data_IF_008668143521
#
_entry.id   IF_008668143521
#
_cell.length_a   1.000
_cell.length_b   1.000
_cell.length_c   1.000
_cell.angle_alpha   90.00
_cell.angle_beta   90.00
_cell.angle_gamma   90.00
#
_symmetry.space_group_name_H-M   'P 1'
#
loop_
_entity.id
_entity.type
_entity.pdbx_description
1 polymer ?
#
# COMPACT_ATOMS: atom_id res chain seq x y z
N UNK A 1 69.96 9.62 -2.07
CA UNK A 1 68.62 9.15 -2.64
C UNK A 1 68.24 7.96 -2.26
N UNK A 2 67.50 7.02 -0.66
CA UNK A 2 67.36 5.75 -0.62
C UNK A 2 65.85 5.20 -1.65
N UNK A 3 65.84 4.25 -2.65
CA UNK A 3 64.78 4.14 -3.98
C UNK A 3 63.92 3.93 -2.72
N UNK A 4 62.11 4.34 -2.55
CA UNK A 4 61.50 3.31 -1.68
C UNK A 4 61.32 2.45 -3.05
N UNK A 5 61.18 1.33 -2.32
CA UNK A 5 60.82 -0.23 -2.74
C UNK A 5 59.45 0.25 -3.65
N UNK A 6 59.38 -0.25 -4.83
CA UNK A 6 58.06 -0.49 -5.60
C UNK A 6 56.49 -0.10 -4.88
N UNK A 7 56.62 -1.52 -3.78
CA UNK A 7 55.59 -1.71 -2.59
C UNK A 7 55.10 -0.17 -1.70
N UNK A 8 56.28 0.06 -1.10
CA UNK A 8 55.93 1.30 -0.30
C UNK A 8 55.57 2.44 -0.97
N UNK A 9 55.68 2.54 -2.34
CA UNK A 9 55.13 4.03 -3.30
C UNK A 9 53.68 3.68 -3.37
N UNK A 10 53.41 2.32 -3.88
CA UNK A 10 52.36 2.04 -4.13
C UNK A 10 51.27 2.25 -2.70
N UNK A 11 51.71 1.52 -1.73
CA UNK A 11 50.62 1.79 -0.07
C UNK A 11 50.06 3.26 0.13
N UNK A 12 51.60 4.19 -0.31
CA UNK A 12 51.11 5.71 0.02
C UNK A 12 50.64 5.82 -0.98
N UNK A 13 50.34 5.72 -2.18
CA UNK A 13 49.72 6.14 -3.28
C UNK A 13 48.25 5.86 -2.53
N UNK A 14 47.70 4.36 -2.56
CA UNK A 14 46.67 3.92 -2.06
C UNK A 14 46.24 4.72 -0.78
N UNK A 15 46.97 4.93 0.23
CA UNK A 15 46.64 5.58 1.44
C UNK A 15 46.10 7.31 1.00
N UNK A 16 46.72 7.79 0.09
CA UNK A 16 46.93 9.16 -0.81
C UNK A 16 45.02 8.97 -1.08
N UNK A 17 45.09 8.00 -1.82
CA UNK A 17 43.85 7.77 -2.90
C UNK A 17 42.30 7.50 -1.97
N UNK A 18 42.90 6.74 -0.84
CA UNK A 18 41.96 5.96 0.31
C UNK A 18 41.11 7.77 1.42
N UNK A 19 41.88 8.17 1.94
CA UNK A 19 41.97 9.46 2.25
C UNK A 19 41.16 10.79 1.42
N UNK A 20 41.80 10.90 0.33
CA UNK A 20 41.92 12.00 -0.48
C UNK A 20 40.11 12.02 -0.93
N UNK A 21 39.53 10.12 -1.24
CA UNK A 21 38.58 9.79 -1.65
C UNK A 21 37.32 10.30 -0.37
N UNK A 22 37.77 9.99 0.43
CA UNK A 22 37.31 9.97 1.71
C UNK A 22 36.45 11.11 2.28
N UNK A 23 37.79 12.35 2.40
CA UNK A 23 37.64 13.95 2.58
C UNK A 23 36.99 14.09 1.28
N UNK A 24 37.15 14.07 0.67
CA UNK A 24 36.54 14.32 -0.31
C UNK A 24 34.72 14.71 -0.21
N UNK A 25 34.31 12.90 0.16
CA UNK A 25 32.59 12.68 0.38
C UNK A 25 32.52 13.31 1.67
N UNK A 26 33.26 13.59 2.37
CA UNK A 26 33.41 14.42 3.66
C UNK A 26 33.01 15.73 3.45
N UNK A 27 33.49 16.27 2.81
CA UNK A 27 33.36 17.77 2.36
C UNK A 27 31.76 18.17 1.25
N UNK A 28 32.20 16.73 0.79
CA UNK A 28 30.44 16.90 -0.16
C UNK A 28 29.13 16.59 0.46
N UNK A 29 29.35 16.12 1.33
CA UNK A 29 28.25 15.94 2.33
C UNK A 29 27.76 17.18 3.20
N UNK A 30 29.07 18.05 3.73
CA UNK A 30 28.72 19.40 4.05
C UNK A 30 28.36 20.73 2.89
N UNK A 31 28.42 20.09 1.71
CA UNK A 31 28.25 21.37 0.90
C UNK A 31 27.20 20.89 0.06
N UNK A 32 26.74 19.77 -0.15
CA UNK A 32 25.57 19.76 -0.78
C UNK A 32 23.98 19.77 -0.27
N UNK A 33 22.83 19.91 -0.88
CA UNK A 33 21.87 20.41 -0.40
C UNK A 33 21.02 19.18 0.10
N UNK A 34 20.89 19.39 1.30
CA UNK A 34 19.87 17.87 2.05
C UNK A 34 18.93 18.16 1.17
N UNK A 35 18.31 16.43 0.79
CA UNK A 35 16.92 16.52 0.20
C UNK A 35 16.01 15.98 1.80
N UNK A 36 14.60 16.61 1.31
CA UNK A 36 13.76 16.29 2.45
C UNK A 36 13.08 15.16 2.59
N UNK A 37 13.32 14.35 1.19
CA UNK A 37 12.66 13.29 0.41
C UNK A 37 13.28 12.46 -0.55
N UNK A 38 13.08 11.21 -0.12
CA UNK A 38 13.56 10.20 -1.27
C UNK A 38 12.76 9.91 -1.88
N UNK A 39 12.79 10.20 -3.53
CA UNK A 39 11.87 10.45 -4.79
C UNK A 39 11.67 8.73 -4.49
N UNK A 40 13.09 8.16 -4.52
CA UNK A 40 13.27 6.80 -5.01
C UNK A 40 12.66 5.48 -3.85
N UNK A 41 13.06 6.18 -2.51
CA UNK A 41 12.50 5.11 -1.71
C UNK A 41 10.97 5.69 -1.04
N UNK A 42 10.20 6.86 -1.89
CA UNK A 42 8.73 7.13 -0.63
C UNK A 42 8.64 7.59 0.36
N UNK A 43 9.78 7.89 1.20
CA UNK A 43 9.80 8.38 1.85
C UNK A 43 10.36 9.78 2.79
N UNK A 44 10.22 10.36 3.71
CA UNK A 44 11.17 11.51 3.85
C UNK A 44 12.08 11.28 4.56
N UNK A 45 13.09 11.84 4.60
CA UNK A 45 14.38 10.91 4.52
C UNK A 45 14.88 12.09 5.92
N UNK A 46 15.61 11.12 7.45
CA UNK A 46 15.89 11.22 8.48
C UNK A 46 16.15 12.72 8.57
N UNK A 47 15.75 13.86 9.49
CA UNK A 47 16.46 15.06 10.14
C UNK A 47 17.83 14.91 10.82
N UNK A 48 17.94 16.03 11.14
CA UNK A 48 19.44 16.61 11.59
C UNK A 48 18.64 16.01 13.68
N UNK A 49 19.50 14.99 14.32
CA UNK A 49 18.85 14.48 15.28
C UNK A 49 19.10 15.60 16.43
N UNK A 50 17.99 16.77 17.44
CA UNK A 50 18.69 17.45 18.17
C UNK A 50 19.47 16.34 19.40
N UNK A 51 20.46 16.98 20.04
CA UNK A 51 21.56 16.76 20.92
C UNK A 51 20.66 16.57 22.12
N UNK A 52 20.65 15.22 22.81
CA UNK A 52 19.87 15.31 24.01
C UNK A 52 21.07 14.44 24.50
N UNK A 53 21.49 14.28 26.08
CA UNK A 53 21.76 13.86 27.09
C UNK A 53 20.99 12.16 27.09
N UNK A 54 19.99 12.13 27.71
CA UNK A 54 19.38 10.96 28.26
C UNK A 54 19.33 10.27 26.81
N UNK A 55 19.02 10.44 25.85
CA UNK A 55 19.20 9.99 24.45
C UNK A 55 20.34 9.69 23.68
N UNK A 56 21.33 10.03 24.22
CA UNK A 56 23.18 9.51 24.11
C UNK A 56 23.14 8.93 24.91
N UNK A 57 22.78 8.55 26.14
CA UNK A 57 23.38 7.34 26.70
C UNK A 57 22.47 6.24 26.48
N UNK A 58 21.86 6.24 25.88
CA UNK A 58 20.32 5.47 25.46
C UNK A 58 20.23 4.89 24.17
N UNK A 59 21.66 5.46 22.75
CA UNK A 59 22.12 4.97 21.80
C UNK A 59 20.84 5.64 20.72
N UNK A 60 19.86 6.71 21.08
CA UNK A 60 19.06 6.85 20.34
C UNK A 60 19.57 8.00 19.30
N UNK A 61 20.49 8.62 20.10
CA UNK A 61 20.52 9.92 19.39
C UNK A 61 22.06 9.42 18.30
N UNK A 62 22.42 8.36 18.49
CA UNK A 62 23.68 7.69 17.92
C UNK A 62 22.82 7.24 16.51
N UNK A 63 21.96 6.41 16.32
CA UNK A 63 21.18 5.84 15.52
C UNK A 63 20.53 6.60 14.88
N UNK A 64 19.95 7.71 15.80
CA UNK A 64 19.36 8.97 14.59
C UNK A 64 20.42 9.76 13.63
N UNK A 65 21.54 10.08 14.51
CA UNK A 65 22.78 11.03 13.63
C UNK A 65 23.18 9.78 12.38
N UNK A 66 22.89 8.11 12.76
CA UNK A 66 23.32 7.55 11.42
C UNK A 66 22.41 7.26 10.44
N UNK A 67 21.34 7.12 11.45
CA UNK A 67 20.03 7.89 10.14
C UNK A 67 20.11 9.03 8.84
N UNK A 68 20.53 9.90 9.43
CA UNK A 68 20.66 11.38 9.17
C UNK A 68 21.63 11.23 8.10
N UNK A 69 22.75 10.78 8.59
CA UNK A 69 24.34 10.74 7.56
C UNK A 69 24.14 9.68 6.16
N UNK A 70 23.06 8.18 6.84
CA UNK A 70 22.94 7.63 5.87
C UNK A 70 22.13 8.26 4.75
N UNK A 71 20.98 8.65 4.63
CA UNK A 71 19.80 9.54 4.22
C UNK A 71 20.33 10.90 3.38
N UNK A 72 21.66 10.76 3.61
CA UNK A 72 22.33 12.52 3.46
C UNK A 72 23.52 12.17 2.60
N UNK A 73 24.01 11.22 2.58
CA UNK A 73 25.30 10.82 1.85
C UNK A 73 25.12 11.15 0.52
N UNK A 74 26.42 11.95 -0.05
CA UNK A 74 26.46 12.04 -1.34
C UNK A 74 26.45 11.17 -2.42
N UNK A 75 25.57 11.74 -3.38
CA UNK A 75 24.94 10.47 -4.11
C UNK A 75 24.18 9.20 -4.00
N UNK A 76 23.48 9.41 -2.73
CA UNK A 76 22.98 7.81 -2.44
C UNK A 76 21.72 7.66 -3.54
N UNK A 77 21.43 8.21 -3.86
CA UNK A 77 20.54 7.32 -4.75
C UNK A 77 20.87 6.92 -6.21
N UNK A 78 22.42 7.66 -6.67
CA UNK A 78 23.34 6.71 -7.70
C UNK A 78 23.67 5.61 -7.20
N UNK A 79 23.94 5.25 -5.52
CA UNK A 79 24.66 4.51 -5.07
C UNK A 79 23.99 3.33 -4.91
N UNK A 80 22.41 3.29 -4.53
CA UNK A 80 21.48 2.32 -4.75
C UNK A 80 21.30 1.89 -5.98
N UNK A 81 20.62 2.67 -6.68
CA UNK A 81 20.53 2.04 -8.40
C UNK A 81 21.98 1.53 -8.57
N UNK A 82 23.05 1.31 -8.28
CA UNK A 82 24.46 0.79 -8.62
C UNK A 82 24.41 -0.62 -7.42
N UNK A 83 23.63 -0.40 -6.49
CA UNK A 83 23.67 -1.54 -5.50
C UNK A 83 22.42 -2.39 -6.67
N UNK A 84 21.66 -2.16 -6.85
CA UNK A 84 20.47 -3.03 -7.23
C UNK A 84 20.67 -3.61 -8.72
N UNK A 85 21.78 -2.55 -9.61
CA UNK A 85 22.30 -3.15 -10.04
C UNK A 85 23.03 -4.42 -9.68
N UNK A 86 24.14 -4.18 -9.26
CA UNK A 86 24.96 -5.27 -8.56
C UNK A 86 24.34 -7.04 -7.90
N UNK A 87 23.53 -6.21 -7.60
CA UNK A 87 22.35 -7.28 -6.88
C UNK A 87 21.35 -8.25 -8.11
N UNK A 88 21.29 -7.19 -9.69
CA UNK A 88 20.89 -8.05 -10.33
C UNK A 88 21.23 -8.53 -11.17
N UNK A 89 23.00 -8.81 -11.57
CA UNK A 89 23.63 -9.05 -11.97
C UNK A 89 24.14 -10.80 -11.15
N UNK A 90 23.77 -10.76 -9.83
CA UNK A 90 24.14 -11.90 -9.01
C UNK A 90 22.82 -13.01 -9.07
N UNK A 91 21.59 -12.62 -9.57
CA UNK A 91 20.62 -13.23 -9.64
C UNK A 91 20.58 -14.79 -10.51
N UNK A 92 20.21 -15.71 -10.01
CA UNK A 92 20.43 -16.65 -10.95
C UNK A 92 19.21 -16.73 -11.73
N UNK A 93 19.42 -16.45 -13.30
CA UNK A 93 18.25 -16.30 -14.16
C UNK A 93 18.25 -17.75 -15.52
N UNK A 94 17.35 -18.94 -15.13
CA UNK A 94 17.24 -20.15 -15.46
C UNK A 94 16.44 -20.14 -16.87
N UNK A 95 15.97 -19.19 -17.49
CA UNK A 95 15.35 -18.99 -19.02
C UNK A 95 15.44 -18.00 -19.48
N UNK A 96 16.37 -16.29 -18.76
CA UNK A 96 16.27 -15.48 -19.79
C UNK A 96 14.76 -14.80 -19.23
N UNK A 97 13.86 -14.96 -18.90
CA UNK A 97 12.34 -14.36 -19.35
C UNK A 97 11.68 -14.25 -17.20
N UNK A 98 12.40 -15.03 -16.48
CA UNK A 98 11.32 -14.86 -14.80
C UNK A 98 13.20 -14.73 -14.50
N UNK A 99 12.57 -13.74 -13.11
CA UNK A 99 13.49 -13.32 -12.51
C UNK A 99 12.44 -13.08 -10.76
N UNK A 100 13.76 -14.07 -9.95
CA UNK A 100 12.86 -14.04 -8.15
C UNK A 100 13.62 -12.84 -7.60
N UNK A 101 12.89 -12.03 -7.28
CA UNK A 101 13.71 -10.55 -6.56
C UNK A 101 13.17 -10.89 -4.73
N UNK A 102 13.98 -11.47 -3.99
CA UNK A 102 13.56 -11.29 -2.61
C UNK A 102 13.64 -9.95 -2.03
N UNK A 103 12.36 -9.41 -1.71
CA UNK A 103 12.55 -8.07 -1.22
C UNK A 103 12.37 -8.07 0.08
N UNK A 104 12.76 -7.45 0.74
CA UNK A 104 12.49 -7.27 2.71
C UNK A 104 11.22 -6.42 2.29
N UNK A 105 9.97 -7.02 2.73
CA UNK A 105 8.42 -6.71 3.20
C UNK A 105 9.24 -5.40 4.17
N UNK A 106 8.38 -4.08 4.38
CA UNK A 106 8.53 -3.67 5.02
C UNK A 106 7.41 -4.35 6.35
N UNK A 107 8.15 -4.55 7.20
CA UNK A 107 7.50 -4.95 8.02
C UNK A 107 6.33 -3.96 8.97
N UNK A 108 5.23 -4.05 8.30
CA UNK A 108 4.31 -2.94 9.10
C UNK A 108 4.27 -2.72 10.62
N UNK A 109 4.24 -4.08 11.31
CA UNK A 109 4.28 -3.90 12.41
C UNK A 109 5.43 -5.33 13.47
N UNK A 110 6.59 -4.47 14.11
CA UNK A 110 6.75 -5.66 14.62
C UNK A 110 6.30 -6.46 15.45
N UNK A 111 7.25 -8.01 15.30
CA UNK A 111 6.60 -9.33 15.57
C UNK A 111 6.09 -9.22 16.97
N UNK A 112 6.85 -8.69 17.71
CA UNK A 112 6.58 -8.48 19.17
C UNK A 112 4.41 -7.95 19.11
N UNK A 113 4.22 -7.10 18.68
CA UNK A 113 3.17 -6.42 18.79
C UNK A 113 1.95 -7.59 18.09
N UNK A 114 2.46 -8.18 16.71
CA UNK A 114 1.41 -9.11 15.95
C UNK A 114 1.31 -10.65 17.06
N UNK A 115 1.99 -10.77 17.89
CA UNK A 115 1.95 -11.36 19.09
C UNK A 115 0.99 -11.58 20.24
N UNK A 116 0.70 -10.18 20.78
CA UNK A 116 -0.39 -9.80 21.59
C UNK A 116 -1.59 -9.57 20.99
N UNK A 117 -1.68 -9.74 19.82
CA UNK A 117 -3.15 -9.58 19.43
C UNK A 117 -3.49 -10.50 18.42
N UNK A 118 -2.55 -11.19 18.20
CA UNK A 118 -2.95 -12.41 16.89
C UNK A 118 -2.26 -13.84 17.65
N UNK A 119 -3.45 -14.33 17.63
CA UNK A 119 -2.92 -15.77 18.04
C UNK A 119 -1.88 -16.68 17.25
N UNK A 120 -0.68 -16.96 18.01
CA UNK A 120 0.40 -17.88 17.43
C UNK A 120 0.55 -18.37 16.24
N UNK A 121 -0.58 -19.30 15.63
CA UNK A 121 -1.03 -19.69 14.62
C UNK A 121 -1.14 -19.38 13.28
N UNK A 122 -1.58 -18.07 13.48
CA UNK A 122 -1.89 -17.32 12.47
C UNK A 122 -0.97 -16.28 11.97
N UNK A 123 0.34 -15.91 13.03
CA UNK A 123 1.37 -15.20 12.61
C UNK A 123 2.30 -16.18 11.67
N UNK A 124 1.83 -17.50 11.75
CA UNK A 124 3.12 -18.51 10.78
C UNK A 124 2.42 -18.50 9.40
N UNK A 125 1.16 -18.55 9.39
CA UNK A 125 -0.12 -18.19 7.98
C UNK A 125 -0.33 -17.44 7.20
N UNK A 126 -0.01 -16.18 7.90
CA UNK A 126 0.53 -14.73 6.94
C UNK A 126 0.78 -14.93 5.71
N UNK A 127 -0.27 -13.93 4.77
CA UNK A 127 0.43 -13.68 3.59
C UNK A 127 1.96 -12.83 3.40
N UNK A 128 2.76 -12.85 3.58
CA UNK A 128 3.52 -11.75 3.25
C UNK A 128 4.26 -11.85 2.02
N UNK A 129 4.25 -10.71 1.10
CA UNK A 129 4.81 -10.57 0.03
C UNK A 129 6.19 -10.82 -0.53
N UNK A 130 6.80 -12.15 0.25
CA UNK A 130 8.43 -12.51 0.65
C UNK A 130 8.86 -11.86 -0.85
N UNK A 131 8.51 -12.12 -1.86
CA UNK A 131 8.96 -12.56 -3.52
C UNK A 131 8.08 -11.42 -4.38
N UNK A 132 8.99 -10.72 -5.26
CA UNK A 132 8.64 -10.39 -6.18
C UNK A 132 9.41 -11.21 -7.62
N UNK A 133 7.66 -11.52 -8.31
CA UNK A 133 8.44 -12.74 -9.85
C UNK A 133 8.08 -11.53 -11.16
N UNK A 134 9.26 -10.80 -11.62
CA UNK A 134 9.40 -10.51 -13.19
C UNK A 134 9.38 -11.17 -14.23
N UNK A 135 8.36 -11.02 -15.19
CA UNK A 135 8.57 -11.89 -16.05
C UNK A 135 7.79 -10.50 -17.21
N UNK A 136 8.42 -10.51 -18.38
CA UNK A 136 7.99 -10.01 -19.08
C UNK A 136 7.47 -8.69 -19.27
N UNK A 137 8.46 -7.67 -18.73
CA UNK A 137 8.47 -6.47 -18.13
C UNK A 137 7.65 -5.96 -17.13
N UNK A 138 6.62 -7.27 -16.79
CA UNK A 138 5.75 -6.99 -15.67
C UNK A 138 6.14 -7.37 -13.99
N UNK A 139 6.02 -6.82 -13.12
CA UNK A 139 6.50 -7.48 -11.40
C UNK A 139 4.83 -7.50 -10.75
N UNK A 140 5.32 -8.74 -10.20
CA UNK A 140 4.19 -9.85 -9.49
C UNK A 140 4.32 -10.18 -8.22
N UNK A 141 2.99 -10.18 -7.44
CA UNK A 141 3.65 -10.68 -5.91
C UNK A 141 3.12 -11.85 -5.80
N UNK A 142 4.37 -12.91 -5.10
CA UNK A 142 3.63 -14.18 -5.21
C UNK A 142 3.19 -14.53 -3.47
N UNK A 143 1.81 -14.80 -4.13
CA UNK A 143 0.83 -15.22 -2.90
C UNK A 143 0.82 -16.15 -2.14
N UNK A 144 1.26 -15.99 -0.91
CA UNK A 144 1.80 -17.50 0.00
C UNK A 144 0.63 -17.33 1.39
N UNK A 145 -0.84 -17.66 1.07
CA UNK A 145 -1.40 -17.87 2.47
C UNK A 145 -2.25 -19.33 2.20
N UNK A 146 -3.25 -19.02 3.98
CA UNK A 146 -3.68 -20.40 4.01
C UNK A 146 -5.07 -20.35 3.96
N UNK A 147 -5.78 -20.83 3.89
CA UNK A 147 -7.28 -21.12 4.08
C UNK A 147 -8.07 -20.87 5.66
N UNK A 148 -7.15 -21.00 6.44
CA UNK A 148 -6.99 -20.25 7.96
C UNK A 148 -6.88 -19.12 7.94
N UNK A 149 -6.30 -18.67 7.21
CA UNK A 149 -6.37 -17.02 7.45
C UNK A 149 -7.40 -16.24 6.43
N UNK A 150 -7.77 -16.82 5.49
CA UNK A 150 -9.60 -16.37 4.98
C UNK A 150 -10.47 -16.61 5.81
N UNK A 151 -10.98 -17.81 6.87
CA UNK A 151 -11.33 -17.73 7.86
C UNK A 151 -11.37 -17.04 8.67
N UNK A 152 -10.58 -16.30 9.60
CA UNK A 152 -9.85 -15.38 10.05
C UNK A 152 -10.62 -14.01 10.03
N UNK A 153 -10.16 -13.56 8.63
CA UNK A 153 -10.40 -12.32 8.24
C UNK A 153 -11.98 -12.43 8.10
N UNK A 154 -12.82 -13.36 7.67
CA UNK A 154 -14.27 -14.17 6.97
C UNK A 154 -14.67 -13.67 8.56
N UNK A 155 -14.29 -14.25 9.85
CA UNK A 155 -15.24 -14.18 11.29
C UNK A 155 -14.50 -12.61 11.73
N UNK A 156 -13.72 -11.87 11.12
CA UNK A 156 -13.02 -10.38 11.74
C UNK A 156 -15.00 -9.76 10.87
N UNK A 157 -14.94 -10.16 9.48
CA UNK A 157 -16.35 -9.27 8.88
C UNK A 157 -17.68 -9.78 9.96
N UNK A 158 -17.88 -11.21 10.21
CA UNK A 158 -18.84 -11.67 10.92
C UNK A 158 -19.28 -10.90 12.40
N UNK A 159 -18.57 -10.82 13.09
CA UNK A 159 -17.79 -9.81 14.17
C UNK A 159 -18.61 -8.53 14.19
N UNK A 160 -18.07 -7.94 13.26
CA UNK A 160 -18.40 -6.53 12.95
C UNK A 160 -20.06 -7.00 12.09
N UNK A 161 -20.25 -7.39 11.52
CA UNK A 161 -21.45 -7.59 11.30
C UNK A 161 -22.72 -7.52 11.96
N UNK A 162 -22.25 -8.50 12.72
CA UNK A 162 -23.13 -9.10 14.16
C UNK A 162 -22.94 -7.72 15.28
N UNK A 163 -22.24 -7.13 15.14
CA UNK A 163 -22.11 -5.42 16.01
C UNK A 163 -22.96 -4.94 15.59
N UNK A 164 -22.99 -4.54 14.02
CA UNK A 164 -23.80 -3.44 13.56
C UNK A 164 -25.38 -4.14 13.69
N UNK A 165 -25.59 -4.96 13.30
CA UNK A 165 -27.10 -6.01 13.43
C UNK A 165 -27.26 -5.64 12.00
N UNK A 166 -28.73 -5.89 11.97
CA UNK A 166 -29.57 -6.19 10.54
C UNK A 166 -30.39 -5.32 9.80
N UNK A 167 -29.67 -4.18 10.30
CA UNK A 167 -30.68 -2.57 10.18
C UNK A 167 -29.37 -2.06 9.21
N UNK A 168 -28.24 -2.26 8.83
CA UNK A 168 -27.46 -1.98 7.97
C UNK A 168 -27.15 -2.88 6.76
N UNK A 169 -27.27 -2.10 5.22
CA UNK A 169 -26.42 -3.43 4.56
C UNK A 169 -24.89 -3.61 4.53
N UNK A 170 -24.42 -4.87 4.83
CA UNK A 170 -23.10 -4.98 4.54
C UNK A 170 -22.40 -5.71 3.19
N UNK A 171 -21.43 -5.13 2.86
CA UNK A 171 -21.01 -5.42 1.87
C UNK A 171 -19.38 -6.33 1.95
N UNK A 172 -18.86 -6.76 1.04
CA UNK A 172 -17.49 -7.11 1.27
C UNK A 172 -16.56 -7.53 -0.30
N UNK A 173 -16.19 -6.85 -0.71
CA UNK A 173 -15.11 -7.06 -2.06
C UNK A 173 -13.48 -7.62 -1.61
N UNK A 174 -13.53 -8.73 -2.10
CA UNK A 174 -12.22 -9.33 -1.92
C UNK A 174 -11.47 -8.65 -3.15
N UNK A 175 -10.38 -8.43 -3.00
CA UNK A 175 -9.33 -7.80 -4.65
C UNK A 175 -8.53 -8.82 -4.83
N UNK A 176 -8.45 -9.48 -6.11
CA UNK A 176 -7.37 -10.26 -6.49
C UNK A 176 -6.32 -9.72 -7.36
N UNK A 177 -4.71 -10.11 -7.21
CA UNK A 177 -3.69 -9.16 -7.55
C UNK A 177 -3.54 -9.52 -8.82
N UNK A 178 -2.00 -9.09 -9.65
CA UNK A 178 -2.17 -9.09 -10.86
C UNK A 178 -1.20 -10.57 -10.96
N UNK A 179 -1.21 -11.23 -9.94
CA UNK A 179 -0.50 -12.28 -9.70
C UNK A 179 -1.40 -13.38 -10.47
N UNK A 180 -2.71 -13.50 -9.86
CA UNK A 180 -3.73 -14.13 -10.15
C UNK A 180 -4.36 -13.68 -11.58
N UNK A 181 -4.31 -12.97 -11.82
CA UNK A 181 -4.94 -12.44 -13.14
C UNK A 181 -4.54 -12.41 -14.50
N UNK A 182 -3.06 -12.06 -14.13
CA UNK A 182 -2.25 -12.03 -15.80
C UNK A 182 -1.15 -12.47 -15.67
N UNK A 183 -0.46 -13.27 -14.42
CA UNK A 183 0.83 -14.35 -14.44
C UNK A 183 0.13 -15.50 -15.47
N UNK A 184 1.26 -16.02 -15.89
CA UNK A 184 0.72 -17.17 -17.27
C UNK A 184 0.73 -18.40 -16.29
N UNK A 185 -0.24 -19.51 -16.43
CA UNK A 185 -0.86 -20.73 -15.33
C UNK A 185 0.50 -21.58 -15.25
N UNK A 186 1.44 -21.69 -15.74
CA UNK A 186 2.77 -22.25 -15.71
C UNK A 186 3.68 -22.00 -14.21
N UNK A 187 3.33 -20.42 -14.15
CA UNK A 187 4.47 -19.58 -13.00
C UNK A 187 3.12 -19.31 -11.75
N UNK A 188 1.71 -19.71 -11.87
CA UNK A 188 0.60 -19.60 -10.86
C UNK A 188 1.18 -20.48 -9.61
N UNK A 189 1.49 -21.46 -9.73
CA UNK A 189 2.76 -22.93 -8.70
C UNK A 189 3.14 -22.36 -7.76
N UNK A 190 4.24 -21.62 -8.39
CA UNK A 190 5.00 -20.39 -7.80
C UNK A 190 4.22 -19.84 -6.32
N UNK A 191 2.51 -20.01 -6.34
CA UNK A 191 2.01 -19.16 -5.34
C UNK A 191 1.11 -20.09 -4.94
N UNK A 192 0.20 -19.89 -3.97
CA UNK A 192 -0.64 -20.34 -4.09
C UNK A 192 -2.37 -19.97 -5.01
N UNK A 193 -3.53 -20.36 -4.92
CA UNK A 193 -4.54 -19.79 -5.77
C UNK A 193 -5.10 -18.85 -4.66
N UNK A 194 -5.13 -17.68 -5.76
CA UNK A 194 -5.90 -16.48 -4.82
C UNK A 194 -7.70 -16.48 -5.00
N UNK A 195 -7.76 -17.37 -6.05
CA UNK A 195 -9.36 -17.89 -5.94
C UNK A 195 -9.98 -18.61 -4.93
N UNK A 196 -9.01 -20.12 -4.47
CA UNK A 196 -9.51 -20.90 -3.85
C UNK A 196 -9.46 -20.04 -2.57
N UNK A 197 -8.53 -19.28 -2.35
CA UNK A 197 -8.77 -18.14 -1.09
C UNK A 197 -10.02 -17.25 -0.98
N UNK A 198 -10.35 -16.71 -1.91
CA UNK A 198 -11.19 -15.89 -2.20
C UNK A 198 -12.33 -16.60 -2.09
N UNK A 199 -12.61 -17.68 -2.29
CA UNK A 199 -13.78 -18.93 -2.52
C UNK A 199 -13.88 -18.65 -0.93
N UNK A 200 -12.80 -19.70 -0.33
CA UNK A 200 -12.50 -19.70 1.39
C UNK A 200 -13.48 -18.30 2.16
N UNK A 201 -12.80 -17.46 2.22
CA UNK A 201 -13.34 -15.62 2.90
C UNK A 201 -14.75 -16.02 2.69
N UNK A 202 -15.21 -16.47 0.97
CA UNK A 202 -16.90 -16.01 1.45
C UNK A 202 -17.52 -17.15 1.38
N UNK A 203 -17.38 -17.87 1.07
CA UNK A 203 -17.91 -19.41 2.02
C UNK A 203 -17.75 -19.35 3.25
N UNK A 204 -17.01 -18.76 4.28
CA UNK A 204 -17.14 -18.37 5.78
C UNK A 204 -17.85 -17.48 6.27
N UNK A 205 -18.13 -16.27 5.05
CA UNK A 205 -19.06 -15.00 5.86
C UNK A 205 -20.51 -14.85 5.54
N UNK A 206 -21.09 -14.57 6.38
CA UNK A 206 -22.48 -14.63 7.11
C UNK A 206 -23.19 -14.80 5.96
N UNK A 207 -24.39 -14.84 5.63
CA UNK A 207 -25.03 -14.38 4.68
C UNK A 207 -25.60 -13.10 4.41
N UNK A 208 -25.92 -12.63 5.45
CA UNK A 208 -26.16 -11.43 5.41
C UNK A 208 -25.24 -9.85 5.22
N UNK A 209 -23.74 -10.61 4.67
CA UNK A 209 -23.05 -10.06 4.29
C UNK A 209 -22.93 -10.32 2.65
N UNK A 210 -23.42 -9.32 1.72
CA UNK A 210 -23.13 -9.66 0.72
C UNK A 210 -21.61 -9.58 -0.01
N UNK A 211 -21.49 -10.66 -1.03
CA UNK A 211 -20.11 -11.17 -1.08
C UNK A 211 -19.76 -10.53 -3.12
N UNK A 212 -19.84 -9.35 -3.14
CA UNK A 212 -19.64 -8.79 -4.11
C UNK A 212 -18.43 -9.42 -5.39
N UNK A 213 -18.58 -10.32 -5.85
CA UNK A 213 -17.40 -11.47 -6.95
C UNK A 213 -17.32 -10.45 -7.89
N UNK A 214 -15.85 -10.01 -7.05
CA UNK A 214 -14.98 -8.90 -8.27
C UNK A 214 -14.04 -9.98 -8.90
N UNK A 215 -13.79 -10.97 -8.38
CA UNK A 215 -13.08 -11.69 -9.24
C UNK A 215 -13.92 -12.57 -10.67
N UNK A 216 -14.91 -12.80 -10.58
CA UNK A 216 -15.76 -13.36 -12.08
C UNK A 216 -15.58 -11.84 -12.94
N UNK A 217 -15.70 -10.61 -12.14
CA UNK A 217 -16.05 -9.99 -13.16
C UNK A 217 -14.43 -9.20 -13.85
N UNK A 218 -13.38 -9.67 -13.21
CA UNK A 218 -12.32 -9.23 -13.26
C UNK A 218 -11.70 -10.54 -14.56
N UNK A 219 -12.31 -11.49 -14.15
CA UNK A 219 -11.66 -12.88 -15.40
C UNK A 219 -11.97 -12.16 -16.60
N UNK A 220 -13.33 -12.53 -16.74
CA UNK A 220 -14.33 -11.80 -17.69
C UNK A 220 -13.26 -11.14 -18.64
N UNK A 221 -12.46 -10.02 -18.33
CA UNK A 221 -11.60 -9.06 -19.01
C UNK A 221 -10.15 -9.38 -18.77
N UNK A 222 -9.64 -10.39 -18.41
CA UNK A 222 -8.07 -10.66 -18.01
C UNK A 222 -7.19 -10.39 -19.55
N UNK A 223 -7.85 -10.63 -20.31
CA UNK A 223 -6.69 -9.81 -21.94
C UNK A 223 -6.46 -8.41 -21.81
N UNK A 224 -7.79 -7.53 -20.92
CA UNK A 224 -7.44 -6.36 -20.62
C UNK A 224 -6.73 -5.53 -19.93
N UNK A 225 -6.25 -4.05 -19.73
CA UNK A 225 -5.05 -3.36 -19.12
C UNK A 225 -5.53 -3.09 -17.54
N UNK A 226 -5.80 -3.93 -17.01
CA UNK A 226 -6.22 -4.33 -15.51
C UNK A 226 -5.76 -4.24 -14.28
N UNK A 227 -4.22 -4.51 -14.41
CA UNK A 227 -3.19 -4.29 -13.47
C UNK A 227 -2.24 -3.20 -13.64
N UNK A 228 -1.45 -2.61 -13.38
CA UNK A 228 -0.22 -1.84 -13.41
C UNK A 228 1.03 -2.82 -13.67
N UNK A 229 2.04 -2.61 -14.21
CA UNK A 229 3.06 -3.05 -15.00
C UNK A 229 3.83 -3.25 -13.58
N UNK A 230 3.96 -2.00 -13.50
CA UNK A 230 5.06 -1.52 -12.04
C UNK A 230 4.63 -0.76 -10.96
N UNK A 231 3.50 -1.41 -10.40
CA UNK A 231 2.56 -1.27 -9.80
C UNK A 231 2.02 -2.37 -8.69
N UNK A 232 1.83 -1.68 -7.70
CA UNK A 232 0.91 -3.12 -7.19
C UNK A 232 -0.58 -3.28 -7.29
N UNK A 233 -0.82 -1.93 -7.74
CA UNK A 233 -2.50 -1.84 -7.69
C UNK A 233 -3.55 -2.19 -9.08
N UNK A 234 -4.34 -2.18 -9.21
CA UNK A 234 -5.19 -2.66 -10.74
C UNK A 234 -5.07 -1.15 -11.76
N UNK A 235 -5.45 -0.53 -12.49
CA UNK A 235 -6.16 0.26 -12.98
C UNK A 235 -7.53 0.97 -12.61
N UNK A 236 -7.79 1.49 -13.23
CA UNK A 236 -9.12 2.55 -12.90
C UNK A 236 -9.90 1.24 -13.41
N UNK A 237 -9.50 0.52 -14.91
CA UNK A 237 -10.39 0.03 -15.68
C UNK A 237 -10.47 -1.54 -14.92
N UNK A 238 -9.45 -2.03 -13.92
CA UNK A 238 -9.51 -3.17 -13.57
C UNK A 238 -10.65 -2.78 -12.01
N UNK A 239 -10.20 -1.71 -11.15
CA UNK A 239 -11.46 -1.18 -10.49
C UNK A 239 -12.92 -1.11 -10.32
N UNK A 240 -12.92 -0.42 -11.99
CA UNK A 240 -14.31 -0.41 -12.87
C UNK A 240 -15.18 -2.01 -12.78
N UNK A 241 -14.33 -2.89 -12.65
CA UNK A 241 -15.23 -4.07 -13.05
C UNK A 241 -15.33 -4.67 -11.77
N UNK A 242 -14.59 -4.48 -10.66
CA UNK A 242 -14.88 -4.79 -9.41
C UNK A 242 -16.14 -4.00 -8.90
N UNK A 243 -16.08 -2.45 -9.19
CA UNK A 243 -17.15 -1.55 -9.01
C UNK A 243 -18.43 -2.34 -9.34
N UNK A 244 -18.58 -2.53 -10.65
CA UNK A 244 -19.35 -3.32 -11.11
C UNK A 244 -20.03 -4.04 -10.64
N UNK A 245 -19.28 -5.73 -10.51
CA UNK A 245 -19.47 -6.34 -9.19
C UNK A 245 -20.35 -6.08 -7.88
N UNK A 246 -19.57 -5.20 -7.31
CA UNK A 246 -20.66 -4.54 -6.41
C UNK A 246 -21.77 -3.34 -6.45
N UNK A 247 -21.75 -3.22 -7.79
CA UNK A 247 -23.16 -2.80 -8.07
C UNK A 247 -24.31 -3.70 -7.97
N UNK A 248 -24.56 -5.28 -8.56
CA UNK A 248 -25.39 -5.73 -8.62
C UNK A 248 -25.43 -6.05 -6.80
N UNK A 249 -25.10 -6.20 -5.66
CA UNK A 249 -25.08 -6.32 -4.25
C UNK A 249 -25.91 -5.05 -3.98
N UNK A 250 -24.99 -3.56 -4.24
CA UNK A 250 -25.58 -2.51 -3.62
C UNK A 250 -26.90 -1.94 -4.41
N UNK A 251 -27.87 -2.99 -5.47
CA UNK A 251 -28.82 -2.56 -6.33
C UNK A 251 -28.50 -1.22 -6.87
N UNK A 252 -27.34 -0.73 -7.81
CA UNK A 252 -27.63 -0.07 -8.47
C UNK A 252 -27.63 -0.05 -9.92
N UNK A 253 -27.34 0.62 -11.20
CA UNK A 253 -26.84 0.08 -12.50
C UNK A 253 -25.54 1.09 -11.92
N UNK A 254 -24.51 -0.09 -12.92
CA UNK A 254 -23.50 0.71 -13.08
C UNK A 254 -23.02 1.81 -13.78
N UNK A 255 -22.41 2.79 -13.94
CA UNK A 255 -22.03 3.98 -15.02
C UNK A 255 -21.51 3.24 -15.82
N UNK A 256 -21.95 4.17 -17.14
CA UNK A 256 -21.17 3.39 -18.26
C UNK A 256 -19.80 4.07 -18.65
N UNK A 257 -18.88 3.36 -18.85
CA UNK A 257 -17.40 3.42 -19.26
C UNK A 257 -17.92 4.27 -20.33
N UNK A 258 -17.82 4.13 -21.60
CA UNK A 258 -18.58 4.82 -22.86
C UNK A 258 -19.06 6.68 -22.46
N UNK A 259 -19.51 6.71 -21.46
CA UNK A 259 -20.12 7.88 -21.09
C UNK A 259 -19.21 9.12 -20.52
N UNK A 260 -18.30 8.53 -19.68
CA UNK A 260 -17.13 8.92 -19.08
C UNK A 260 -16.15 9.35 -20.00
N UNK A 261 -15.93 10.76 -19.65
CA UNK A 261 -14.37 11.34 -20.30
C UNK A 261 -12.94 10.86 -19.98
N UNK A 262 -12.37 10.06 -20.58
CA UNK A 262 -10.98 9.60 -19.95
C UNK A 262 -9.57 10.52 -20.18
N UNK A 263 -9.10 10.42 -18.86
CA UNK A 263 -8.25 11.50 -18.96
C UNK A 263 -7.01 10.27 -18.91
N UNK A 264 -5.31 10.90 -19.27
CA UNK A 264 -4.38 9.89 -18.90
C UNK A 264 -3.02 10.66 -18.16
N UNK A 265 -1.93 10.00 -16.87
CA UNK A 265 -1.11 10.50 -17.13
C UNK A 265 0.15 9.26 -17.26
N UNK A 266 0.93 9.22 -18.26
CA UNK A 266 1.83 8.17 -19.08
C UNK A 266 3.13 8.83 -17.70
N UNK A 267 3.91 7.88 -17.92
CA UNK A 267 5.59 7.45 -17.46
C UNK A 267 5.53 7.10 -15.99
N UNK A 268 4.71 6.67 -15.64
CA UNK A 268 4.02 6.01 -13.82
C UNK A 268 5.45 4.69 -13.97
N UNK A 269 6.22 4.79 -13.11
CA UNK A 269 6.95 4.03 -12.55
C UNK A 269 6.16 3.67 -10.65
N UNK A 270 5.30 2.42 -10.63
CA UNK A 270 5.23 2.33 -9.52
C UNK A 270 6.32 1.55 -8.49
N UNK A 271 5.15 1.59 -7.19
CA UNK A 271 5.38 0.67 -6.09
C UNK A 271 6.72 -0.56 -6.26
N UNK A 272 6.22 -1.42 -6.90
CA UNK A 272 7.28 -2.65 -7.69
C UNK A 272 8.17 -2.37 -8.50
N UNK A 273 8.39 -1.72 -9.21
CA UNK A 273 9.70 -0.65 -9.83
C UNK A 273 10.37 -0.32 -8.55
N UNK A 274 9.76 0.79 -7.82
CA UNK A 274 10.33 1.22 -6.71
C UNK A 274 11.61 0.30 -5.28
N UNK A 275 10.45 -0.76 -5.57
CA UNK A 275 11.18 -2.13 -4.86
C UNK A 275 12.48 -3.36 -5.56
N UNK A 276 12.07 -3.19 -6.86
CA UNK A 276 12.91 -3.57 -7.36
C UNK A 276 13.88 -3.43 -8.09
N UNK A 277 13.94 -2.22 -8.72
CA UNK A 277 14.46 -1.33 -9.88
C UNK A 277 15.29 -2.25 -10.51
N UNK A 278 14.35 -3.37 -10.93
CA UNK A 278 14.27 -3.96 -12.25
C UNK A 278 14.87 -2.95 -13.79
N UNK A 279 15.69 -2.87 -14.57
CA UNK A 279 15.89 -2.40 -15.53
C UNK A 279 14.18 -2.66 -16.73
N UNK A 280 13.76 -3.88 -16.50
CA UNK A 280 12.84 -4.26 -17.57
C UNK A 280 11.98 -3.66 -17.62
N UNK A 281 11.15 -3.34 -16.17
CA UNK A 281 10.36 -2.62 -15.48
C UNK A 281 10.46 -0.93 -16.06
N UNK A 282 11.70 -0.62 -16.01
CA UNK A 282 11.63 0.80 -16.25
C UNK A 282 11.96 1.20 -17.77
N UNK A 283 12.08 0.07 -18.60
CA UNK A 283 11.46 0.55 -20.09
C UNK A 283 10.72 0.31 -20.55
N UNK A 284 9.34 -0.04 -20.12
CA UNK A 284 7.91 -0.08 -19.94
C UNK A 284 7.32 0.87 -18.89
N UNK A 285 7.37 2.15 -18.91
CA UNK A 285 6.14 2.58 -17.98
C UNK A 285 5.32 2.29 -17.97
N UNK A 286 4.23 2.57 -17.42
CA UNK A 286 2.61 2.31 -17.11
C UNK A 286 2.18 3.87 -17.71
N UNK A 287 1.11 4.04 -17.82
CA UNK A 287 0.02 4.82 -18.14
C UNK A 287 -1.37 4.97 -17.29
N UNK A 288 -1.41 5.45 -15.96
CA UNK A 288 -2.71 5.78 -15.34
C UNK A 288 -3.99 6.36 -16.07
N UNK A 289 -4.77 5.97 -16.58
CA UNK A 289 -5.86 6.34 -16.95
C UNK A 289 -6.92 6.50 -15.69
N UNK A 290 -8.10 7.52 -15.78
CA UNK A 290 -8.61 7.87 -15.21
C UNK A 290 -9.98 8.30 -15.82
N UNK A 291 -10.99 8.22 -15.03
CA UNK A 291 -12.30 8.76 -15.46
C UNK A 291 -13.37 9.83 -15.19
N UNK A 292 -13.51 10.63 -15.87
CA UNK A 292 -14.21 12.48 -15.15
C UNK A 292 -15.56 11.47 -14.38
N UNK A 293 -15.71 11.44 -13.19
CA UNK A 293 -17.13 11.09 -12.33
C UNK A 293 -18.13 12.15 -12.72
N UNK A 294 -19.26 11.64 -13.37
CA UNK A 294 -20.39 12.93 -13.54
C UNK A 294 -21.14 13.49 -12.13
N UNK A 295 -21.69 14.90 -12.28
CA UNK A 295 -22.24 14.91 -11.24
C UNK A 295 -21.06 16.01 -10.27
N UNK A 296 -21.87 16.75 -9.29
CA UNK A 296 -20.69 17.91 -8.42
C UNK A 296 -20.71 16.74 -7.48
N UNK A 297 -19.83 16.89 -6.74
CA UNK A 297 -18.63 16.72 -5.31
C UNK A 297 -18.35 17.36 -4.77
N UNK A 298 -18.75 17.37 -3.37
CA UNK A 298 -18.04 18.27 -2.05
C UNK A 298 -17.26 17.11 -1.31
N UNK A 299 -15.90 17.29 -1.67
CA UNK A 299 -14.73 16.79 -0.92
C UNK A 299 -14.54 16.91 0.06
N UNK A 300 -14.66 16.71 1.21
CA UNK A 300 -13.91 16.88 2.75
C UNK A 300 -12.91 15.62 3.02
N UNK A 301 -11.94 15.95 3.66
CA UNK A 301 -11.23 15.05 4.34
C UNK A 301 -11.04 15.27 6.11
N UNK A 302 -10.60 14.45 6.71
CA UNK A 302 -10.01 14.80 7.87
C UNK A 302 -8.88 13.69 8.23
N UNK A 303 -8.04 14.58 8.66
CA UNK A 303 -6.88 13.74 8.97
C UNK A 303 -6.16 13.87 10.31
N UNK A 304 -6.97 14.63 11.11
CA UNK A 304 -6.59 15.26 12.99
C UNK A 304 -7.22 13.64 13.33
N UNK A 305 -7.07 13.56 14.24
CA UNK A 305 -7.73 12.49 15.99
C UNK A 305 -9.04 13.59 16.21
N UNK A 306 -9.03 15.22 16.27
CA UNK A 306 -10.50 15.75 16.40
C UNK A 306 -11.31 15.26 15.03
N UNK A 307 -12.97 14.84 15.21
CA UNK A 307 -13.91 14.74 14.37
C UNK A 307 -14.05 16.17 14.17
N UNK A 308 -14.15 17.26 13.98
CA UNK A 308 -14.90 18.48 13.77
C UNK A 308 -13.26 19.59 12.69
N UNK A 309 -11.92 18.86 12.46
CA UNK A 309 -11.16 19.28 12.03
C UNK A 309 -11.31 18.90 10.18
N UNK A 310 -12.39 19.59 9.34
CA UNK A 310 -12.00 18.93 7.84
C UNK A 310 -11.41 19.70 7.32
N UNK A 311 -10.94 19.78 6.12
CA UNK A 311 -9.95 20.45 5.17
C UNK A 311 -10.87 19.97 3.68
N UNK A 312 -10.52 20.51 2.34
CA UNK A 312 -10.44 20.21 1.24
C UNK A 312 -9.95 19.32 0.59
N UNK A 313 -10.50 18.28 0.37
CA UNK A 313 -9.92 17.12 -0.46
C UNK A 313 -10.14 17.00 -1.85
N UNK A 314 -10.22 15.48 -2.68
CA UNK A 314 -10.28 15.76 -4.02
C UNK A 314 -11.01 14.85 -4.42
N UNK A 315 -11.74 14.05 -4.98
CA UNK A 315 -11.87 12.76 -5.54
C UNK A 315 -11.23 12.43 -7.02
N UNK A 316 -10.73 13.35 -7.28
CA UNK A 316 -9.66 12.99 -8.90
C UNK A 316 -8.44 14.34 -8.15
N UNK A 317 -7.50 13.67 -7.61
CA UNK A 317 -6.40 14.71 -7.38
C UNK A 317 -5.46 14.93 -8.92
N UNK A 318 -6.15 15.62 -9.40
CA UNK A 318 -5.32 15.47 -10.99
C UNK A 318 -3.76 16.19 -11.03
N UNK A 319 -3.36 16.70 -9.77
CA UNK A 319 -2.24 17.50 -10.28
C UNK A 319 -1.15 16.44 -9.16
N UNK A 320 -1.74 15.36 -8.77
CA UNK A 320 -0.53 14.35 -8.57
C UNK A 320 0.14 13.70 -9.64
N UNK A 321 1.47 13.56 -9.17
CA UNK A 321 2.56 13.30 -10.46
C UNK A 321 3.42 12.08 -10.55
N UNK A 322 4.25 11.36 -11.01
CA UNK A 322 6.20 10.77 -10.77
C UNK A 322 4.92 9.18 -10.01
N UNK A 323 5.70 9.14 -8.79
CA UNK A 323 5.68 8.14 -8.39
C UNK A 323 4.54 7.99 -7.37
N UNK A 324 4.09 8.85 -7.28
CA UNK A 324 2.69 9.80 -6.92
C UNK A 324 1.29 9.51 -7.48
N UNK A 325 1.68 8.96 -8.52
CA UNK A 325 0.50 9.34 -9.75
C UNK A 325 -0.62 8.41 -9.60
N UNK A 326 -0.44 6.99 -8.93
CA UNK A 326 -2.01 6.75 -8.43
C UNK A 326 -2.81 7.27 -7.09
N UNK A 327 -2.18 7.93 -6.46
CA UNK A 327 -2.90 9.16 -5.98
C UNK A 327 -3.77 10.06 -6.69
N UNK A 328 -4.04 10.14 -7.42
CA UNK A 328 -5.13 11.07 -8.44
C UNK A 328 -6.03 10.51 -8.17
N UNK A 329 -6.14 8.77 -7.79
CA UNK A 329 -7.56 8.57 -7.04
C UNK A 329 -7.30 8.83 -5.46
N UNK A 330 -8.52 9.50 -5.13
CA UNK A 330 -9.15 10.26 -3.80
C UNK A 330 -7.95 11.29 -2.97
N UNK A 331 -6.38 11.26 -3.72
CA UNK A 331 -5.30 12.55 -3.67
C UNK A 331 -4.65 11.75 -2.44
N UNK A 332 -5.06 10.78 -1.27
CA UNK A 332 -4.24 10.30 -0.46
C UNK A 332 -4.92 8.90 0.01
N UNK A 333 -3.94 8.12 1.14
CA UNK A 333 -4.48 7.40 1.81
C UNK A 333 -5.15 8.00 3.11
N UNK A 334 -6.21 8.50 3.38
CA UNK A 334 -6.59 9.57 4.23
C UNK A 334 -7.36 8.99 5.61
N UNK A 335 -7.37 9.12 7.12
CA UNK A 335 -7.96 8.58 8.55
C UNK A 335 -9.91 8.51 7.97
N UNK A 336 -9.56 9.32 7.35
CA UNK A 336 -11.26 9.27 6.61
C UNK A 336 -11.66 10.32 5.98
N UNK A 337 -12.25 10.52 4.57
CA UNK A 337 -12.85 11.17 3.59
C UNK A 337 -14.45 11.19 3.62
N UNK A 338 -15.12 12.46 3.22
CA UNK A 338 -16.55 12.68 3.29
C UNK A 338 -16.42 12.96 2.03
N UNK A 339 -17.51 12.13 0.83
CA UNK A 339 -17.88 12.59 -0.53
C UNK A 339 -19.17 13.05 -0.59
N UNK A 340 -19.82 14.21 -0.49
CA UNK A 340 -21.01 14.42 -0.41
C UNK A 340 -21.70 14.54 -2.27
N UNK A 341 -22.57 13.59 -2.56
CA UNK A 341 -22.89 14.25 -3.79
C UNK A 341 -24.02 14.61 -4.39
N UNK A 342 -24.97 15.13 -5.33
CA UNK A 342 -25.86 16.09 -5.24
C UNK A 342 -27.20 14.93 -5.53
N UNK A 343 -27.16 13.48 -5.44
CA UNK A 343 -27.75 12.87 -5.19
C UNK A 343 -28.79 12.35 -3.89
N UNK A 344 -29.49 13.30 -3.61
CA UNK A 344 -30.38 13.01 -2.06
C UNK A 344 -30.91 11.72 -1.80
N UNK A 345 -30.52 10.52 -2.27
CA UNK A 345 -31.53 9.67 -2.27
C UNK A 345 -31.45 8.36 -0.56
N UNK A 346 -30.95 9.26 0.03
CA UNK A 346 -30.65 8.76 2.02
C UNK A 346 -29.80 7.71 2.15
N UNK A 347 -28.84 7.55 1.16
CA UNK A 347 -28.01 6.34 0.96
C UNK A 347 -26.68 6.72 1.51
N UNK A 348 -25.82 6.19 2.19
CA UNK A 348 -24.95 7.16 3.33
C UNK A 348 -24.15 5.72 3.44
N UNK A 349 -23.10 5.31 2.43
CA UNK A 349 -22.14 4.47 3.16
C UNK A 349 -20.99 4.53 3.95
N UNK A 350 -20.52 3.88 4.76
CA UNK A 350 -18.85 3.70 5.18
C UNK A 350 -18.23 2.38 4.33
N UNK A 351 -17.01 2.86 3.49
CA UNK A 351 -16.48 2.10 2.90
C UNK A 351 -15.12 1.85 3.63
N UNK A 352 -14.74 1.12 4.19
CA UNK A 352 -13.61 0.44 4.85
C UNK A 352 -12.73 -0.08 3.53
N UNK A 353 -11.82 0.81 3.78
CA UNK A 353 -10.57 0.10 2.60
C UNK A 353 -8.78 0.42 2.91
N UNK A 354 -7.93 -0.19 2.09
CA UNK A 354 -7.25 0.04 2.00
C UNK A 354 -6.80 0.49 0.59
N UNK A 355 -5.73 0.75 0.13
CA UNK A 355 -5.71 1.49 -1.32
C UNK A 355 -5.87 0.94 -2.22
N UNK A 356 -6.35 -0.52 -2.93
CA UNK A 356 -6.90 -0.57 -3.75
C UNK A 356 -8.33 0.08 -3.65
N UNK A 357 -9.02 0.74 -2.84
CA UNK A 357 -10.69 0.87 -2.93
C UNK A 357 -10.39 2.33 -2.92
N UNK A 358 -8.93 3.03 -3.86
CA UNK A 358 -9.22 4.38 -4.05
C UNK A 358 -9.46 4.50 -5.59
N UNK A 359 -9.25 3.31 -6.25
CA UNK A 359 -10.09 3.54 -7.54
C UNK A 359 -11.36 3.52 -8.02
N UNK A 360 -11.57 2.49 -7.14
CA UNK A 360 -12.80 2.27 -7.06
C UNK A 360 -14.44 2.88 -6.53
N UNK A 361 -13.88 3.68 -5.49
CA UNK A 361 -14.55 4.94 -4.76
C UNK A 361 -14.82 6.12 -5.70
N UNK A 362 -14.11 6.64 -6.67
CA UNK A 362 -15.02 7.79 -7.62
C UNK A 362 -16.18 6.90 -8.18
N UNK A 363 -16.22 5.58 -8.58
CA UNK A 363 -17.46 5.36 -9.38
C UNK A 363 -18.32 5.00 -8.94
N UNK A 364 -18.25 4.45 -7.21
CA UNK A 364 -19.52 4.56 -6.64
C UNK A 364 -20.14 5.63 -6.30
N UNK A 365 -19.13 6.95 -5.75
CA UNK A 365 -19.85 8.18 -5.47
C UNK A 365 -21.16 8.69 -5.95
N UNK A 366 -21.47 9.06 -7.10
CA UNK A 366 -22.73 9.19 -7.69
C UNK A 366 -23.90 8.80 -7.43
N UNK A 367 -23.98 7.27 -7.05
CA UNK A 367 -25.19 6.49 -6.54
C UNK A 367 -25.38 6.74 -4.88
N UNK A 368 -25.12 7.81 -4.30
CA UNK A 368 -24.91 7.79 -2.56
C UNK A 368 -24.94 9.19 -2.43
N UNK A 369 -25.78 9.45 -1.27
CA UNK A 369 -25.79 10.97 -0.93
C UNK A 369 -24.40 11.43 -0.07
N UNK A 370 -24.07 10.76 0.88
CA UNK A 370 -22.64 10.28 0.72
C UNK A 370 -21.93 9.37 1.06
N UNK A 371 -21.00 9.42 0.88
CA UNK A 371 -19.62 8.18 0.58
C UNK A 371 -18.65 8.75 2.12
N UNK A 372 -18.71 8.38 3.07
CA UNK A 372 -17.09 7.99 3.75
C UNK A 372 -16.00 7.00 3.59
N UNK A 373 -14.90 7.60 3.22
CA UNK A 373 -14.06 6.63 3.13
C UNK A 373 -12.71 6.85 3.91
N UNK A 374 -12.96 5.58 4.72
CA UNK A 374 -12.19 5.70 5.97
C UNK A 374 -10.83 4.24 5.66
N UNK A 375 -9.54 4.73 5.79
CA UNK A 375 -8.74 3.69 5.70
C UNK A 375 -8.68 2.96 6.83
N UNK A 376 -8.27 1.82 6.70
CA UNK A 376 -8.65 0.79 7.64
C UNK A 376 -7.22 1.40 8.94
N UNK A 377 -5.85 1.37 8.01
CA UNK A 377 -5.04 2.05 8.74
C UNK A 377 -4.58 3.30 9.72
N UNK A 378 -5.33 4.21 9.06
CA UNK A 378 -5.41 5.06 9.61
C UNK A 378 -6.83 6.08 10.48
N UNK A 379 -7.44 5.12 10.24
CA UNK A 379 -8.65 5.42 10.55
C UNK A 379 -8.70 5.68 12.81
N UNK A 380 -9.45 6.81 13.03
CA UNK A 380 -9.14 7.02 14.51
C UNK A 380 -10.07 7.60 15.49
N UNK A 381 -11.42 7.36 14.82
CA UNK A 381 -12.71 7.34 15.37
C UNK A 381 -13.37 6.13 16.05
N UNK A 382 -13.82 6.19 17.13
CA UNK A 382 -14.96 5.23 17.35
C UNK A 382 -15.97 4.84 16.34
N UNK A 383 -15.86 3.44 15.35
CA UNK A 383 -16.28 2.98 13.97
C UNK A 383 -17.92 3.14 14.79
N UNK A 384 -18.29 2.46 15.52
CA UNK A 384 -19.92 2.48 16.12
C UNK A 384 -20.53 3.79 16.38
N UNK A 385 -19.93 4.83 16.83
CA UNK A 385 -20.42 5.96 17.41
C UNK A 385 -20.39 6.69 15.77
N UNK A 386 -19.48 6.53 15.41
CA UNK A 386 -19.31 7.56 13.68
C UNK A 386 -20.61 6.92 12.99
N UNK A 387 -20.78 5.75 12.55
CA UNK A 387 -21.64 5.27 12.02
C UNK A 387 -22.78 6.41 12.46
N UNK A 388 -23.37 5.87 14.06
CA UNK A 388 -24.63 6.51 14.42
C UNK A 388 -24.75 8.02 14.31
N UNK A 389 -23.63 8.45 14.47
CA UNK A 389 -23.85 10.38 14.43
C UNK A 389 -23.71 10.88 13.06
N UNK A 390 -23.14 9.72 11.91
CA UNK A 390 -22.97 10.45 10.40
C UNK A 390 -24.73 9.94 9.94
N UNK A 391 -25.71 9.04 10.21
CA UNK A 391 -26.58 7.84 10.03
C UNK A 391 -26.28 7.04 8.67
N UNK A 392 -25.22 6.85 8.72
CA UNK A 392 -24.14 5.69 7.64
C UNK A 392 -25.44 4.19 7.85
N UNK A 393 -25.91 3.95 6.93
CA UNK A 393 -27.22 2.39 6.43
C UNK A 393 -26.56 1.69 5.92
N UNK A 394 -25.43 2.06 5.13
CA UNK A 394 -24.60 0.98 4.43
C UNK A 394 -22.76 0.84 4.77
N UNK A 395 -22.67 -0.45 4.88
CA UNK A 395 -21.23 -0.34 5.30
C UNK A 395 -20.32 -1.53 4.07
N UNK A 396 -19.29 -1.17 3.30
CA UNK A 396 -18.83 -1.98 2.32
C UNK A 396 -17.00 -2.30 2.99
N UNK A 397 -16.45 -2.96 3.24
CA UNK A 397 -15.14 -3.26 3.13
C UNK A 397 -14.53 -3.79 1.75
N UNK A 398 -13.49 -3.45 1.49
CA UNK A 398 -12.70 -3.49 0.64
C UNK A 398 -11.60 -3.60 0.35
N UNK A 399 -10.86 -4.56 0.44
CA UNK A 399 -9.45 -5.22 0.61
C UNK A 399 -8.98 -6.10 -0.25
N UNK A 400 -7.55 -5.86 -0.80
CA UNK A 400 -6.56 -6.75 -1.71
C UNK A 400 -6.66 -8.08 -0.93
N UNK A 401 -6.13 -8.98 -1.66
CA UNK A 401 -6.07 -10.32 -1.43
C UNK A 401 -5.03 -10.25 -0.08
N UNK A 402 -4.16 -9.76 -0.29
CA UNK A 402 -3.01 -9.92 0.26
C UNK A 402 -3.28 -9.16 2.28
N UNK A 403 -4.24 -8.24 2.22
CA UNK A 403 -4.64 -7.67 3.37
C UNK A 403 -5.96 -8.48 3.65
N UNK A 404 -6.34 -8.69 3.29
CA UNK A 404 -7.50 -10.04 3.29
C UNK A 404 -6.64 -11.32 4.32
N UNK A 405 -5.67 -11.74 4.04
CA UNK A 405 -4.84 -12.68 4.56
C UNK A 405 -3.81 -12.23 5.34
N UNK A 406 -4.08 -10.88 5.77
CA UNK A 406 -3.19 -10.15 7.05
C UNK A 406 -3.58 -9.81 8.35
N UNK A 407 -3.29 -10.66 9.00
CA UNK A 407 -3.64 -10.41 10.61
C UNK A 407 -4.19 -9.38 11.28
N UNK A 408 -3.71 -8.30 10.73
CA UNK A 408 -3.22 -7.15 11.27
C UNK A 408 -5.09 -6.45 11.10
N UNK A 409 -5.00 -6.69 9.67
CA UNK A 409 -5.93 -5.61 8.92
C UNK A 409 -7.37 -6.43 9.19
N UNK A 410 -7.49 -8.02 9.56
CA UNK A 410 -8.84 -8.72 10.26
C UNK A 410 -9.20 -8.18 11.52
N UNK A 411 -7.71 -7.75 12.97
CA UNK A 411 -7.73 -7.43 13.82
C UNK A 411 -8.24 -6.18 13.78
N UNK A 412 -7.85 -5.13 13.19
CA UNK A 412 -7.74 -3.98 13.11
C UNK A 412 -9.06 -3.39 12.80
N UNK A 413 -9.81 -4.35 11.36
CA UNK A 413 -11.40 -4.13 11.92
C UNK A 413 -12.05 -3.99 13.15
N UNK A 414 -11.81 -5.40 13.47
CA UNK A 414 -12.33 -5.70 14.90
C UNK A 414 -12.11 -4.48 16.00
N UNK A 415 -10.77 -4.29 15.58
CA UNK A 415 -10.68 -3.22 16.92
C UNK A 415 -11.43 -1.69 17.03
N UNK A 416 -11.25 -1.38 15.96
CA UNK A 416 -12.41 -0.23 15.48
C UNK A 416 -13.66 0.16 16.06
N UNK A 417 -14.53 -0.87 16.30
CA UNK A 417 -15.57 -1.77 17.17
C UNK A 417 -15.87 -1.25 18.20
N UNK A 418 -14.23 -1.07 19.07
CA UNK A 418 -14.40 -0.70 20.15
C UNK A 418 -14.34 0.72 21.37
N UNK A 419 -15.17 1.40 22.04
CA UNK A 419 -15.30 2.57 21.94
C UNK A 419 -13.89 3.29 22.73
N UNK A 420 -12.99 2.60 22.80
CA UNK A 420 -11.61 3.22 22.68
C UNK A 420 -10.42 2.07 21.80
N UNK A 421 -10.35 2.10 20.83
CA UNK A 421 -9.24 1.87 19.96
C UNK A 421 -8.03 1.70 21.34
N UNK A 422 -7.30 0.80 21.64
CA UNK A 422 -6.25 0.96 22.48
C UNK A 422 -5.07 1.77 21.21
N UNK A 423 -4.42 2.79 21.55
CA UNK A 423 -3.28 2.81 20.50
C UNK A 423 -2.69 1.82 19.97
N UNK A 424 -2.80 1.81 18.97
CA UNK A 424 -1.84 0.62 18.20
C UNK A 424 -0.99 1.80 17.94
N UNK A 425 0.20 1.60 19.18
CA UNK A 425 1.47 2.45 18.62
C UNK A 425 1.53 1.86 17.48
N UNK A 426 1.85 1.96 16.11
CA UNK A 426 2.77 2.37 15.32
C UNK A 426 4.09 2.83 16.58
N UNK A 427 4.81 1.93 16.44
CA UNK A 427 6.14 1.75 17.18
C UNK A 427 6.43 2.52 16.10
N UNK A 428 7.00 3.93 15.74
CA UNK A 428 8.25 4.52 15.24
C UNK A 428 9.26 3.98 15.26
N UNK A 429 9.56 3.28 14.01
CA UNK A 429 11.22 2.70 14.51
C UNK A 429 12.10 3.11 15.69
N UNK A 430 11.61 4.14 16.02
CA UNK A 430 12.55 4.79 17.08
C UNK A 430 12.09 4.56 18.49
N UNK A 431 11.04 4.09 18.95
CA UNK A 431 10.16 3.56 20.06
C UNK A 431 10.21 2.73 20.84
N UNK A 432 11.27 1.41 20.28
CA UNK A 432 11.78 0.61 20.65
C UNK A 432 12.63 0.00 21.84
N UNK A 433 12.92 1.13 21.77
CA UNK A 433 14.55 1.63 23.23
C UNK A 433 13.65 2.08 24.48
N UNK A 434 12.73 2.42 24.62
CA UNK A 434 12.12 3.14 26.15
C UNK A 434 11.80 2.50 26.71
N UNK A 435 12.02 0.67 27.29
CA UNK A 435 11.60 0.05 28.57
C UNK A 435 12.66 -0.56 29.51
N UNK A 436 13.39 0.05 29.95
CA UNK A 436 13.83 -0.15 31.19
C UNK A 436 14.64 0.52 32.02
#
# INVERSE_FOLDING_TARGET
MKKIPYSSLLHYLNLILFIGVSTAFGVMFFVLQKQKVSIIEKRDLATFPEFNEKEMWKGNYTRDLDAYVADNFPFRDDWIEFSYFLRNIRGWNPEGRVKIVSTASPEFIPKETLKEIIPDSAVKDSATAHSLLIYEGKAFQVFGSSHKMAAYYASCLNTFQLALGDSLKFYSVVVPSASEMSLPDKYLKIGKSEKANIDAVYKNLNTSICKADAYSKLIEHKNEYLYFRTDHHWTALGAYYAYSAFSVCAGFEPLLLENLTKKSKKNFLGTLYALSRDPELAKNPDVVEYYMIPGNHKVTVNQSADENTWTKGSLLAESRSSVGTYAVFLGSDYPVMKIESENKNGRRILVLKESFGNAFVPFMAPHFENVYVADIRYFKFALLDFIQKNKINEVLVIDGIFMANNPYFGSKIKSMMYKKVPSLQVKNPKDSTRKK
#
